data_IF_789572123499
#
_entry.id   IF_789572123499
#
_cell.length_a   1.000
_cell.length_b   1.000
_cell.length_c   1.000
_cell.angle_alpha   90.00
_cell.angle_beta   90.00
_cell.angle_gamma   90.00
#
_symmetry.space_group_name_H-M   'P 1'
#
loop_
_entity.id
_entity.type
_entity.pdbx_description
1 polymer ?
#
# COMPACT_ATOMS: atom_id res chain seq x y z
N UNK A 1 -33.13 2.81 -3.09
CA UNK A 1 -33.04 2.13 -1.87
C UNK A 1 -32.27 0.91 -2.69
N UNK A 2 -31.18 0.68 -2.55
CA UNK A 2 -30.38 0.08 -2.85
C UNK A 2 -29.80 -0.78 -1.46
N UNK A 3 -29.53 -2.07 -0.96
CA UNK A 3 -29.02 -2.15 0.18
C UNK A 3 -27.49 -2.73 -0.21
N UNK A 4 -26.43 -1.47 0.62
CA UNK A 4 -25.14 -1.58 0.43
C UNK A 4 -24.45 -2.46 1.70
N UNK A 5 -23.65 -3.43 1.12
CA UNK A 5 -23.37 -4.78 1.22
C UNK A 5 -22.55 -4.71 2.58
N UNK A 6 -22.34 -5.51 3.56
CA UNK A 6 -21.35 -5.37 4.44
C UNK A 6 -19.84 -5.15 4.47
N UNK A 7 -19.73 -5.26 3.14
CA UNK A 7 -18.15 -5.18 2.87
C UNK A 7 -17.40 -3.36 3.03
N UNK A 8 -18.75 -2.95 2.61
CA UNK A 8 -18.04 -1.16 3.07
C UNK A 8 -18.03 -1.23 4.26
N UNK A 9 -19.02 -1.49 4.96
CA UNK A 9 -18.75 -1.26 6.39
C UNK A 9 -17.28 -1.81 7.07
N UNK A 10 -16.66 -3.52 6.98
CA UNK A 10 -15.43 -3.40 7.43
C UNK A 10 -14.43 -2.74 6.63
N UNK A 11 -14.75 -2.50 5.35
CA UNK A 11 -13.57 -0.75 4.83
C UNK A 11 -13.51 0.16 5.75
N UNK A 12 -14.71 0.47 5.91
CA UNK A 12 -14.93 1.69 6.75
C UNK A 12 -14.52 1.64 8.26
N UNK A 13 -14.51 0.75 8.97
CA UNK A 13 -13.97 0.28 10.20
C UNK A 13 -12.47 0.46 10.47
N UNK A 14 -11.74 -0.14 9.24
CA UNK A 14 -10.55 -0.51 9.14
C UNK A 14 -10.24 0.98 8.66
N UNK A 15 -10.92 1.96 8.30
CA UNK A 15 -10.05 3.36 7.76
C UNK A 15 -10.39 4.25 9.19
N UNK A 16 -11.18 3.76 9.68
CA UNK A 16 -11.20 5.04 10.80
C UNK A 16 -10.64 4.54 12.39
N UNK A 17 -9.27 4.30 12.41
CA UNK A 17 -8.72 3.99 13.31
C UNK A 17 -7.29 4.64 13.56
N UNK A 18 -7.62 6.22 14.12
CA UNK A 18 -6.30 7.00 13.66
C UNK A 18 -4.75 7.21 14.58
N UNK A 19 -4.69 5.46 15.18
CA UNK A 19 -3.55 5.20 16.15
C UNK A 19 -2.05 5.36 14.89
N UNK A 20 -2.30 5.15 13.68
CA UNK A 20 -1.32 4.72 12.90
C UNK A 20 -1.79 5.85 11.25
N UNK A 21 -2.40 6.48 11.36
CA UNK A 21 -2.51 7.20 9.54
C UNK A 21 -1.57 8.23 9.11
N UNK A 22 -0.76 7.59 8.89
CA UNK A 22 0.58 8.23 7.69
C UNK A 22 -0.05 7.65 6.30
N UNK A 23 -0.17 8.62 5.63
CA UNK A 23 -0.04 8.10 4.44
C UNK A 23 1.07 8.34 3.83
N UNK A 24 2.27 8.59 4.37
CA UNK A 24 3.72 8.99 3.78
C UNK A 24 3.75 7.84 3.60
N UNK A 25 5.62 8.05 2.86
CA UNK A 25 6.28 6.23 2.81
C UNK A 25 6.83 6.50 3.85
N UNK A 26 6.29 7.23 5.41
CA UNK A 26 7.46 6.85 6.62
C UNK A 26 6.19 6.41 7.89
N UNK A 27 6.45 4.85 8.12
CA UNK A 27 6.32 4.72 9.73
C UNK A 27 7.23 4.50 11.32
N UNK A 28 6.42 4.79 12.10
CA UNK A 28 6.95 4.23 13.23
C UNK A 28 6.61 3.63 13.69
N UNK A 29 6.97 2.52 14.98
CA UNK A 29 7.00 1.32 15.36
C UNK A 29 6.37 1.47 16.62
N UNK A 30 5.01 1.05 16.82
CA UNK A 30 4.42 1.01 18.69
C UNK A 30 5.73 0.02 19.15
N UNK A 31 5.74 1.18 20.70
CA UNK A 31 6.66 0.43 21.61
C UNK A 31 8.02 0.79 21.08
N UNK A 32 8.24 0.78 20.12
CA UNK A 32 10.29 1.24 19.65
C UNK A 32 10.00 2.61 19.39
N UNK A 33 10.52 3.31 20.18
CA UNK A 33 10.06 5.14 20.08
C UNK A 33 11.99 5.46 18.80
N UNK A 34 12.67 4.47 19.07
CA UNK A 34 13.76 5.01 17.67
C UNK A 34 13.80 4.31 16.41
N UNK A 35 12.83 3.57 16.32
CA UNK A 35 12.33 2.55 15.08
C UNK A 35 11.84 3.00 14.09
N UNK A 36 11.91 3.52 12.42
CA UNK A 36 11.12 4.30 11.72
C UNK A 36 12.17 3.47 10.24
N UNK A 37 10.80 3.46 9.61
CA UNK A 37 11.07 3.26 8.09
C UNK A 37 10.65 3.96 7.11
N UNK A 38 11.28 4.44 6.23
CA UNK A 38 10.62 5.15 5.31
C UNK A 38 11.23 5.04 3.63
N UNK A 39 10.13 4.76 2.90
CA UNK A 39 10.51 5.11 1.26
C UNK A 39 10.88 6.33 0.99
N UNK A 40 12.06 6.09 -0.06
CA UNK A 40 11.84 7.35 -1.29
C UNK A 40 11.65 6.97 -2.39
N UNK A 41 11.39 8.38 -2.71
CA UNK A 41 11.43 8.29 -4.37
C UNK A 41 12.26 8.23 -5.24
N UNK A 42 12.70 6.94 -5.83
CA UNK A 42 13.62 6.68 -6.75
C UNK A 42 14.85 5.83 -5.99
N UNK A 43 14.75 5.67 -4.64
CA UNK A 43 15.76 5.40 -3.70
C UNK A 43 15.99 4.15 -2.73
N UNK A 44 14.26 3.23 -2.97
CA UNK A 44 14.03 2.34 -2.41
C UNK A 44 13.36 2.80 -0.52
N UNK A 45 13.83 1.78 0.31
CA UNK A 45 13.40 1.75 1.41
C UNK A 45 14.31 1.82 2.67
N UNK A 46 13.98 2.51 3.59
CA UNK A 46 15.71 3.12 4.77
C UNK A 46 14.53 2.73 6.16
N UNK A 47 15.79 1.87 7.02
CA UNK A 47 15.38 1.65 8.29
C UNK A 47 16.40 2.52 9.30
N UNK A 48 15.86 2.72 10.14
CA UNK A 48 16.86 3.70 11.68
C UNK A 48 16.78 2.92 12.70
N UNK A 49 17.43 2.47 13.65
CA UNK A 49 17.27 1.83 14.91
C UNK A 49 17.26 3.19 16.14
N UNK A 50 17.68 3.95 15.75
CA UNK A 50 18.40 5.38 16.80
C UNK A 50 17.45 6.62 16.40
N UNK A 51 16.63 6.61 16.19
CA UNK A 51 15.72 8.10 15.84
C UNK A 51 16.25 8.87 14.92
N UNK A 52 16.80 8.09 13.62
CA UNK A 52 17.06 8.74 12.50
C UNK A 52 18.38 9.37 12.19
N UNK A 53 19.34 9.11 13.41
CA UNK A 53 20.57 9.87 13.53
C UNK A 53 21.48 8.75 11.83
N UNK A 54 21.01 7.65 12.12
CA UNK A 54 21.87 6.67 10.86
C UNK A 54 20.29 6.22 9.95
N UNK A 55 20.61 5.54 9.22
CA UNK A 55 19.68 4.80 7.93
C UNK A 55 20.20 3.95 7.38
N UNK A 56 19.72 2.41 7.12
CA UNK A 56 20.38 1.83 6.52
C UNK A 56 19.22 1.93 5.38
N UNK A 57 19.62 1.31 3.76
CA UNK A 57 19.14 0.37 2.80
C UNK A 57 18.73 -0.95 3.42
N UNK A 58 17.16 -1.28 3.07
CA UNK A 58 16.58 -2.54 3.57
C UNK A 58 15.94 -2.89 2.13
N UNK A 59 16.57 -2.35 0.95
CA UNK A 59 15.36 -2.88 -0.11
C UNK A 59 16.72 -3.16 -1.29
N UNK A 60 17.86 -3.01 -1.26
CA UNK A 60 18.87 -3.34 -2.15
C UNK A 60 19.04 -4.39 -2.19
N UNK A 61 18.89 -5.33 -3.44
CA UNK A 61 19.44 -6.64 -3.63
C UNK A 61 17.85 -7.64 -3.59
N UNK A 62 16.45 -6.80 -3.56
CA UNK A 62 15.32 -7.13 -3.87
C UNK A 62 14.66 -6.97 -4.70
N UNK A 63 14.24 -5.21 -4.03
CA UNK A 63 13.45 -4.20 -4.53
C UNK A 63 13.98 -2.91 -5.12
N UNK A 64 13.45 -2.02 -5.82
CA UNK A 64 13.95 -0.53 -5.81
C UNK A 64 12.80 0.41 -7.05
N UNK A 65 13.39 0.97 -7.15
CA UNK A 65 12.54 2.15 -7.59
C UNK A 65 11.87 2.92 -6.41
N UNK A 66 10.61 4.02 -6.77
CA UNK A 66 9.95 4.66 -6.02
C UNK A 66 9.00 4.32 -4.86
N UNK A 67 8.50 4.20 -3.83
CA UNK A 67 7.90 4.01 -2.42
C UNK A 67 6.88 5.00 -2.38
N UNK A 68 5.73 4.30 -2.41
CA UNK A 68 4.36 4.83 -2.29
C UNK A 68 4.27 4.49 -1.27
N UNK A 69 3.92 3.23 -0.55
CA UNK A 69 3.80 2.91 1.15
C UNK A 69 4.55 2.44 1.92
N UNK A 70 5.03 2.44 2.82
CA UNK A 70 5.40 1.69 3.92
C UNK A 70 4.65 1.33 5.22
N UNK A 71 3.76 -0.01 5.41
CA UNK A 71 3.67 -0.40 6.74
C UNK A 71 4.21 -1.50 7.69
N UNK A 72 4.11 -1.63 8.53
CA UNK A 72 5.13 -2.25 9.58
C UNK A 72 3.23 -2.68 10.60
N UNK A 73 3.95 -4.52 10.73
CA UNK A 73 2.95 -4.78 11.44
C UNK A 73 2.85 -4.24 13.12
N UNK A 74 1.32 -3.65 13.44
CA UNK A 74 1.14 -3.62 15.09
C UNK A 74 1.15 -5.24 15.91
N UNK A 75 0.80 -6.10 15.53
CA UNK A 75 0.90 -7.39 16.34
C UNK A 75 2.36 -7.94 16.09
N UNK A 76 3.57 -7.65 15.09
CA UNK A 76 4.82 -8.31 15.22
C UNK A 76 5.75 -7.51 14.30
N UNK A 77 6.73 -6.14 14.63
CA UNK A 77 7.04 -5.73 14.17
C UNK A 77 8.52 -6.56 13.15
N UNK A 78 8.45 -7.61 13.00
CA UNK A 78 9.43 -7.99 12.08
C UNK A 78 8.68 -7.83 10.39
N UNK A 79 7.00 -7.82 10.42
CA UNK A 79 6.07 -7.92 9.03
C UNK A 79 6.23 -6.33 8.72
N UNK A 80 6.78 -6.43 7.47
CA UNK A 80 6.97 -5.19 6.65
C UNK A 80 6.30 -5.42 5.17
N UNK A 81 5.17 -4.77 4.63
CA UNK A 81 4.89 -4.49 3.91
C UNK A 81 5.24 -3.13 2.94
N UNK A 82 5.27 -3.12 1.39
CA UNK A 82 6.28 -2.21 1.42
C UNK A 82 5.22 -2.20 -0.62
N UNK A 83 4.86 -0.76 -0.65
CA UNK A 83 4.23 -0.41 -2.02
C UNK A 83 4.91 0.11 -2.81
N UNK A 84 5.27 -0.29 -4.07
CA UNK A 84 5.72 0.10 -5.29
C UNK A 84 5.09 0.89 -5.55
N UNK A 85 5.57 2.50 -6.59
CA UNK A 85 5.40 3.40 -7.13
C UNK A 85 4.67 4.61 -6.68
N UNK A 86 5.24 5.88 -7.20
CA UNK A 86 4.83 7.16 -6.21
C UNK A 86 3.40 6.99 -6.40
N UNK A 87 3.23 7.75 -4.94
CA UNK A 87 1.44 8.16 -4.49
C UNK A 87 1.32 9.52 -4.84
N UNK A 88 2.34 9.79 -5.24
CA UNK A 88 1.97 11.46 -5.41
C UNK A 88 2.48 11.98 -7.03
N UNK A 89 0.89 11.88 -7.44
CA UNK A 89 0.95 11.92 -9.29
C UNK A 89 0.83 13.25 -9.62
N UNK A 90 2.42 14.01 -9.68
CA UNK A 90 2.88 14.99 -10.56
C UNK A 90 3.04 14.45 -11.65
N UNK A 91 2.93 15.91 -12.96
CA UNK A 91 2.85 15.26 -14.25
C UNK A 91 4.35 14.47 -15.19
N UNK A 92 5.07 13.91 -13.87
CA UNK A 92 6.29 13.12 -14.27
C UNK A 92 6.16 12.31 -12.66
N UNK A 93 5.91 10.87 -13.00
CA UNK A 93 6.23 9.89 -11.69
C UNK A 93 6.40 8.52 -12.26
N UNK A 94 7.17 7.86 -11.17
CA UNK A 94 7.94 6.56 -11.16
C UNK A 94 6.64 5.75 -10.79
N UNK A 95 6.46 4.77 -11.79
CA UNK A 95 6.00 3.24 -11.48
C UNK A 95 6.95 2.94 -10.65
N UNK A 96 6.30 1.49 -9.90
CA UNK A 96 6.84 0.39 -9.06
C UNK A 96 6.27 -0.82 -9.25
N UNK A 97 6.96 -1.67 -9.08
CA UNK A 97 6.45 -3.41 -9.24
C UNK A 97 5.91 -4.11 -8.41
N UNK A 98 4.72 -3.36 -7.93
CA UNK A 98 3.84 -4.10 -6.89
C UNK A 98 4.04 -4.20 -5.53
N UNK A 99 3.87 -5.10 -4.89
CA UNK A 99 3.75 -5.18 -3.07
C UNK A 99 5.14 -6.63 -2.74
N UNK A 100 5.75 -5.93 -2.08
CA UNK A 100 6.37 -6.33 -1.59
C UNK A 100 6.49 -6.82 -0.28
N UNK A 101 6.84 -8.07 0.92
CA UNK A 101 7.01 -8.67 2.06
C UNK A 101 8.28 -9.01 2.81
N UNK A 102 8.61 -8.70 3.71
CA UNK A 102 10.04 -8.69 4.80
C UNK A 102 8.92 -9.45 6.14
N UNK A 103 9.36 -10.81 6.37
CA UNK A 103 9.32 -11.26 7.94
C UNK A 103 10.47 -11.14 8.83
N UNK A 104 11.41 -10.32 8.67
CA UNK A 104 12.58 -10.00 9.30
C UNK A 104 13.26 -8.84 9.54
N UNK A 105 12.11 -7.92 9.60
CA UNK A 105 12.12 -6.39 9.49
C UNK A 105 13.34 -5.66 8.61
N UNK A 106 12.50 -6.26 7.39
CA UNK A 106 13.54 -5.58 5.93
C UNK A 106 15.18 -6.08 5.90
N UNK A 107 15.03 -7.67 6.64
CA UNK A 107 16.64 -8.39 6.21
C UNK A 107 16.52 -8.75 5.02
N UNK A 108 15.66 -9.50 4.87
CA UNK A 108 14.88 -9.94 3.17
C UNK A 108 13.54 -9.50 2.31
N UNK A 109 13.33 -9.35 1.26
CA UNK A 109 12.15 -9.03 0.93
C UNK A 109 11.56 -10.27 -0.53
N UNK A 110 10.58 -10.58 -0.22
CA UNK A 110 9.32 -11.12 -1.20
C UNK A 110 8.49 -10.53 -2.05
N UNK A 111 8.46 -10.77 -3.23
CA UNK A 111 7.52 -10.00 -4.20
C UNK A 111 6.19 -10.85 -3.74
N UNK A 112 4.84 -9.72 -3.85
CA UNK A 112 4.05 -10.56 -3.81
C UNK A 112 2.87 -10.27 -4.65
N UNK A 113 3.21 -9.65 -6.01
CA UNK A 113 3.04 -9.48 -7.39
C UNK A 113 1.90 -8.19 -7.16
N UNK A 114 0.87 -8.27 -7.57
CA UNK A 114 0.32 -7.07 -8.04
C UNK A 114 1.17 -5.71 -8.91
N UNK A 115 2.14 -6.31 -9.57
CA UNK A 115 2.75 -5.86 -10.23
C UNK A 115 2.27 -4.34 -11.25
N UNK A 116 0.82 -4.62 -11.92
CA UNK A 116 0.31 -4.29 -12.83
C UNK A 116 -0.72 -3.31 -12.29
N UNK A 117 -0.46 -3.39 -11.17
CA UNK A 117 -1.66 -2.14 -10.51
C UNK A 117 -0.19 -0.62 -10.38
N UNK A 118 1.08 -0.55 -10.47
CA UNK A 118 1.78 0.55 -11.04
C UNK A 118 2.23 1.49 -10.01
N UNK A 119 0.93 1.38 -8.83
CA UNK A 119 1.22 2.53 -8.22
C UNK A 119 0.56 2.36 -6.37
N UNK A 120 1.41 2.20 -5.66
CA UNK A 120 0.35 1.64 -4.37
C UNK A 120 0.19 2.53 -3.29
N UNK A 121 -0.45 3.16 -3.68
CA UNK A 121 -0.88 4.25 -2.28
C UNK A 121 -1.12 4.49 -1.40
N UNK A 122 -1.59 2.76 -0.96
CA UNK A 122 -1.64 2.74 0.78
C UNK A 122 -2.02 1.38 1.05
N UNK A 123 -1.06 1.17 1.97
CA UNK A 123 -1.07 -0.80 2.70
C UNK A 123 -1.82 -0.37 4.78
N UNK A 124 -2.38 -1.83 4.40
CA UNK A 124 -3.17 -1.47 6.10
C UNK A 124 -2.94 -2.93 6.48
N UNK A 125 -2.24 -3.41 7.53
CA UNK A 125 -2.15 -4.68 8.17
C UNK A 125 -3.10 -4.74 9.10
N UNK A 126 -4.18 -5.55 9.38
CA UNK A 126 -4.50 -6.11 10.66
C UNK A 126 -4.01 -5.90 11.91
N UNK A 127 -4.39 -5.30 12.95
CA UNK A 127 -3.70 -5.36 13.75
C UNK A 127 -3.09 -6.40 14.89
N UNK A 128 -4.01 -7.42 14.95
CA UNK A 128 -3.57 -8.40 15.45
C UNK A 128 -3.08 -9.74 14.46
N UNK A 129 -3.34 -9.85 13.17
CA UNK A 129 -2.92 -10.64 12.51
C UNK A 129 -2.47 -10.11 11.06
N UNK A 130 -1.04 -10.09 11.11
CA UNK A 130 -0.07 -9.54 10.23
C UNK A 130 -0.61 -10.22 8.39
N UNK A 131 -1.51 -11.54 8.25
CA UNK A 131 -1.58 -12.16 7.29
C UNK A 131 -3.08 -11.48 6.53
N UNK A 132 -4.01 -10.60 7.39
CA UNK A 132 -4.78 -10.25 6.68
C UNK A 132 -4.45 -8.51 6.27
N UNK A 133 -4.47 -8.53 5.20
CA UNK A 133 -3.94 -7.06 4.66
C UNK A 133 -5.17 -6.20 3.21
N UNK A 134 -4.77 -4.94 3.24
CA UNK A 134 -5.14 -4.56 2.95
C UNK A 134 -4.47 -3.49 1.79
N UNK A 135 -5.11 -3.47 0.06
CA UNK A 135 -3.94 -2.67 -0.37
C UNK A 135 -4.62 -1.51 -1.16
N UNK A 136 -4.43 -0.42 -1.30
CA UNK A 136 -4.91 0.58 -2.11
C UNK A 136 -3.87 0.85 -3.25
N UNK A 137 -4.61 0.46 -4.31
CA UNK A 137 -3.98 0.30 -5.59
C UNK A 137 -4.79 1.50 -7.14
N UNK A 138 -3.68 2.72 -6.95
CA UNK A 138 -3.92 3.74 -7.71
C UNK A 138 -4.25 3.12 -9.33
N UNK A 139 -4.10 2.24 -9.58
CA UNK A 139 -3.42 1.66 -11.27
C UNK A 139 -2.91 2.40 -12.07
N UNK A 140 -2.87 2.11 -13.33
CA UNK A 140 -2.09 2.75 -14.48
C UNK A 140 -2.99 4.51 -14.77
N UNK A 141 -2.41 5.41 -14.26
CA UNK A 141 -2.95 6.59 -14.01
C UNK A 141 -2.83 6.84 -15.53
N UNK A 142 -2.09 6.45 -16.54
CA UNK A 142 -1.81 7.04 -18.08
C UNK A 142 -2.65 6.53 -19.03
N UNK A 143 -3.82 5.04 -18.63
CA UNK A 143 -4.56 4.26 -19.60
C UNK A 143 -5.39 4.04 -18.67
N UNK A 144 -6.57 3.70 -19.03
CA UNK A 144 -8.05 3.23 -19.10
C UNK A 144 -7.49 1.61 -18.41
N UNK A 145 -7.55 1.34 -16.99
CA UNK A 145 -7.04 -0.06 -16.43
C UNK A 145 -7.96 -0.92 -15.22
N UNK A 146 -7.77 -1.50 -15.35
CA UNK A 146 -8.80 -2.74 -14.86
C UNK A 146 -7.92 -3.29 -13.42
N UNK A 147 -6.88 -2.69 -13.13
CA UNK A 147 -5.97 -3.00 -11.44
C UNK A 147 -6.11 -1.93 -10.83
N UNK A 148 -7.04 -0.93 -11.27
CA UNK A 148 -7.38 0.36 -9.62
C UNK A 148 -8.50 -0.41 -8.80
N UNK A 149 -7.95 0.01 -7.31
CA UNK A 149 -9.20 -0.50 -6.37
C UNK A 149 -8.15 -0.75 -5.19
N UNK A 150 -9.20 -1.45 -4.10
CA UNK A 150 -8.46 -1.87 -2.88
C UNK A 150 -8.71 -3.70 -3.09
N UNK A 151 -7.02 -3.86 -2.78
CA UNK A 151 -6.89 -5.56 -2.67
C UNK A 151 -7.07 -6.20 -1.10
N UNK A 152 -7.68 -7.31 -1.39
CA UNK A 152 -7.33 -8.12 0.58
C UNK A 152 -6.65 -9.29 0.20
N UNK A 153 -5.58 -9.60 0.78
CA UNK A 153 -4.98 -10.68 1.48
C UNK A 153 -5.94 -11.31 2.46
N UNK A 154 -5.75 -11.98 2.67
CA UNK A 154 -5.92 -13.01 4.20
C UNK A 154 -4.75 -13.90 4.29
N UNK A 155 -3.76 -13.95 3.71
CA UNK A 155 -2.81 -15.32 3.74
C UNK A 155 -1.48 -14.68 3.36
N UNK A 156 -1.22 -13.64 3.96
CA UNK A 156 0.00 -12.38 3.79
C UNK A 156 0.58 -12.29 2.54
N UNK A 157 -0.79 -11.75 1.32
CA UNK A 157 -0.10 -11.35 0.59
C UNK A 157 0.28 -12.58 -0.53
N UNK A 158 0.32 -13.89 -0.38
CA UNK A 158 0.14 -15.18 -1.29
C UNK A 158 -1.09 -15.03 -2.30
N UNK A 159 -2.47 -14.16 -2.10
CA UNK A 159 -3.08 -14.44 -2.83
C UNK A 159 -3.87 -13.18 -3.05
N UNK A 160 -4.47 -12.09 -3.52
CA UNK A 160 -5.58 -11.13 -3.20
C UNK A 160 -6.67 -11.45 -4.31
N UNK A 161 -7.60 -10.68 -3.09
CA UNK A 161 -8.77 -10.65 -3.76
C UNK A 161 -9.12 -9.08 -4.00
N UNK A 162 -9.79 -8.89 -4.99
CA UNK A 162 -10.28 -7.28 -5.28
C UNK A 162 -11.22 -7.26 -4.48
N UNK A 163 -11.76 -6.22 -3.47
CA UNK A 163 -13.05 -5.95 -2.81
C UNK A 163 -13.73 -4.29 -2.91
N UNK A 164 -13.12 -3.76 -3.17
CA UNK A 164 -13.44 -2.03 -3.81
C UNK A 164 -12.42 -1.93 -5.14
N UNK A 165 -14.18 -1.45 -6.15
CA UNK A 165 -13.27 -0.84 -7.57
C UNK A 165 -14.24 -0.18 -8.05
N UNK A 166 -14.34 0.85 -8.83
CA UNK A 166 -15.10 1.61 -9.31
C UNK A 166 -15.21 1.11 -10.77
N UNK A 167 -16.57 0.70 -11.20
CA UNK A 167 -16.70 -0.26 -12.54
C UNK A 167 -16.38 0.94 -13.71
N UNK A 168 -15.96 0.79 -14.62
CA UNK A 168 -15.01 1.76 -15.83
C UNK A 168 -16.15 2.25 -16.78
N UNK A 169 -17.45 2.38 -16.15
CA UNK A 169 -18.62 2.71 -16.82
C UNK A 169 -18.84 4.20 -16.80
N UNK A 170 -17.60 5.54 -16.27
CA UNK A 170 -18.00 6.73 -16.53
C UNK A 170 -16.87 7.28 -17.60
N UNK A 171 -16.83 6.97 -18.55
CA UNK A 171 -16.13 7.82 -19.74
C UNK A 171 -16.93 9.00 -19.39
N UNK A 172 -17.22 10.33 -19.35
CA UNK A 172 -18.09 11.24 -19.43
C UNK A 172 -18.98 11.03 -21.12
N UNK A 173 -19.80 10.56 -20.96
CA UNK A 173 -20.88 10.19 -22.40
C UNK A 173 -21.34 11.57 -21.53
N UNK A 174 -22.27 12.16 -22.77
CA UNK A 174 -23.26 13.70 -22.61
C UNK A 174 -24.31 12.94 -22.04
N UNK A 175 -25.42 13.50 -21.18
CA UNK A 175 -26.55 13.43 -20.44
C UNK A 175 -27.47 12.90 -22.05
N UNK A 176 -28.16 11.68 -22.41
CA UNK A 176 -29.15 11.82 -23.00
C UNK A 176 -30.25 12.33 -22.09
N UNK A 177 -30.71 13.42 -23.19
CA UNK A 177 -32.33 13.98 -23.11
C UNK A 177 -31.93 15.66 -22.19
N UNK A 178 -32.72 16.40 -23.33
CA UNK A 178 -33.21 17.36 -22.82
C UNK A 178 -33.46 17.77 -24.58
N UNK A 179 -34.80 17.53 -24.25
CA UNK A 179 -36.00 18.35 -25.49
C UNK A 179 -36.24 17.12 -26.25
#
# INVERSE_FOLDING_TARGET
MIPVSGQLHAVAQYWAFPEVDDPAPVTGVPGKPNLYYFGSTGGGVWKTDNGGNTWKNISDGYFGGSIGAVAVSASDPNVIYVGGGEETVRGNVSFGYGVWKSEDAGTTGNSLGLDKTRFIGRIRIHPTNPDIVYVAAIGNIFAAHQDRGVFKSMDGGKSWKKVLYINDSRSSGPLPGSQ
#
